data_IF_358658725142
#
_entry.id   IF_358658725142
#
_cell.length_a   1.000
_cell.length_b   1.000
_cell.length_c   1.000
_cell.angle_alpha   90.00
_cell.angle_beta   90.00
_cell.angle_gamma   90.00
#
_symmetry.space_group_name_H-M   'P 1'
#
loop_
_entity.id
_entity.type
_entity.pdbx_description
1 polymer ?
#
# COMPACT_ATOMS: atom_id res chain seq x y z
N UNK A 1 -3.44 29.19 5.04
CA UNK A 1 -3.68 27.70 4.71
C UNK A 1 -4.22 27.25 6.20
N UNK A 2 -5.94 27.17 6.62
CA UNK A 2 -6.19 26.46 7.43
C UNK A 2 -6.12 24.69 7.27
N UNK A 3 -5.57 24.01 8.28
CA UNK A 3 -5.87 22.38 8.24
C UNK A 3 -7.06 22.20 8.99
N UNK A 4 -7.90 21.09 8.31
CA UNK A 4 -8.93 20.29 8.98
C UNK A 4 -8.74 18.57 8.74
N UNK A 5 -9.30 17.86 9.38
CA UNK A 5 -9.62 16.65 9.49
C UNK A 5 -10.56 16.33 8.52
N UNK A 6 -10.39 15.39 7.39
CA UNK A 6 -11.40 15.02 6.33
C UNK A 6 -12.38 14.02 7.25
N UNK A 7 -11.77 13.18 8.35
CA UNK A 7 -12.79 12.10 8.86
C UNK A 7 -12.17 11.50 10.03
N UNK A 8 -13.24 11.22 10.51
CA UNK A 8 -13.03 10.33 12.12
C UNK A 8 -14.37 9.56 12.48
N UNK A 9 -13.53 8.32 12.96
CA UNK A 9 -12.52 7.65 12.95
C UNK A 9 -12.76 6.70 11.42
N UNK A 10 -11.52 6.24 10.92
CA UNK A 10 -11.21 5.65 10.11
C UNK A 10 -11.70 4.52 10.43
N UNK A 11 -12.52 3.95 9.33
CA UNK A 11 -12.73 2.28 9.35
C UNK A 11 -11.45 1.15 9.81
N UNK A 12 -10.54 1.33 9.68
CA UNK A 12 -9.05 0.79 10.23
C UNK A 12 -8.66 0.88 11.24
N UNK A 13 -8.03 -0.09 11.62
CA UNK A 13 -7.26 0.28 12.89
C UNK A 13 -5.82 1.13 12.48
N UNK A 14 -5.37 2.12 13.82
CA UNK A 14 -4.12 2.66 13.53
C UNK A 14 -2.94 1.66 12.83
N UNK A 15 -2.53 2.26 11.84
CA UNK A 15 -0.94 1.75 11.29
C UNK A 15 -0.11 2.76 11.22
N UNK A 16 1.45 2.23 10.77
CA UNK A 16 1.97 2.97 10.20
C UNK A 16 2.96 2.16 9.29
N UNK A 17 3.88 2.83 8.20
CA UNK A 17 4.49 2.32 7.15
C UNK A 17 3.50 2.27 6.29
N UNK A 18 2.48 2.68 6.21
CA UNK A 18 1.84 2.04 4.93
C UNK A 18 2.13 2.91 3.74
N UNK A 19 1.34 2.90 2.57
CA UNK A 19 1.77 3.92 1.38
C UNK A 19 0.28 4.08 1.04
N UNK A 20 0.37 4.82 1.02
CA UNK A 20 -0.73 6.22 0.25
C UNK A 20 -0.87 6.52 -1.15
N UNK A 21 -1.74 6.35 -2.22
CA UNK A 21 -1.34 7.08 -3.69
C UNK A 21 -2.54 7.25 -3.99
N UNK A 22 -2.62 7.75 -5.10
CA UNK A 22 -3.99 8.53 -5.98
C UNK A 22 -3.83 7.89 -7.09
N UNK A 23 -5.05 7.30 -7.81
CA UNK A 23 -4.99 6.74 -8.89
C UNK A 23 -5.61 7.97 -9.70
N UNK A 24 -5.22 7.81 -10.96
CA UNK A 24 -6.31 8.32 -12.09
C UNK A 24 -7.49 8.97 -12.51
N UNK A 25 -8.37 8.65 -11.58
CA UNK A 25 -9.56 8.72 -11.24
C UNK A 25 -9.67 9.48 -9.95
N UNK A 26 -8.18 9.77 -9.34
CA UNK A 26 -8.53 10.70 -8.49
C UNK A 26 -8.82 9.99 -6.58
N UNK A 27 -8.88 8.54 -7.13
CA UNK A 27 -9.38 8.21 -5.63
C UNK A 27 -8.22 7.80 -4.74
N UNK A 28 -7.88 7.81 -3.71
CA UNK A 28 -6.81 7.88 -2.80
C UNK A 28 -7.22 6.21 -2.43
N UNK A 29 -5.59 5.87 -2.68
CA UNK A 29 -5.52 4.38 -1.87
C UNK A 29 -4.65 4.65 -0.38
N UNK A 30 -5.09 3.46 0.48
CA UNK A 30 -4.31 3.04 1.36
C UNK A 30 -3.96 1.42 1.82
N UNK A 31 -2.49 1.03 1.12
CA UNK A 31 -2.03 -0.05 1.28
C UNK A 31 -1.63 -0.65 2.62
N UNK A 32 -1.67 -1.91 2.74
CA UNK A 32 -0.79 -2.38 4.25
C UNK A 32 -0.77 -1.14 5.05
N UNK A 33 0.73 -1.71 6.18
CA UNK A 33 1.26 -1.09 6.63
C UNK A 33 1.18 -1.91 8.59
N UNK A 34 1.45 -1.34 9.62
CA UNK A 34 1.77 -2.06 10.59
C UNK A 34 0.92 -1.66 11.88
N UNK A 35 0.29 -2.26 12.53
CA UNK A 35 -0.14 -1.86 14.30
C UNK A 35 0.93 -3.05 15.00
N UNK A 36 0.90 -2.14 16.13
CA UNK A 36 1.42 -2.69 17.12
C UNK A 36 0.34 -2.18 18.55
N UNK A 37 -0.33 -2.78 19.25
CA UNK A 37 -0.76 -2.01 20.51
C UNK A 37 -0.80 -3.08 21.83
N UNK A 38 0.16 -2.88 23.11
CA UNK A 38 0.18 -3.19 23.73
C UNK A 38 -0.45 -3.58 24.62
N UNK A 39 -1.73 -2.91 24.48
CA UNK A 39 -3.45 -3.36 25.44
C UNK A 39 -3.97 -4.91 25.23
N UNK A 40 -4.06 -4.35 23.64
CA UNK A 40 -4.49 -6.05 22.96
C UNK A 40 -3.64 -7.00 22.95
N UNK A 41 -2.46 -6.54 22.70
CA UNK A 41 -1.02 -7.73 22.20
C UNK A 41 -1.63 -7.38 20.64
N UNK A 42 -1.82 -6.55 20.15
CA UNK A 42 -1.93 -6.95 18.73
C UNK A 42 -0.52 -6.99 18.04
N UNK A 43 0.04 -7.56 16.92
CA UNK A 43 0.80 -7.46 16.13
C UNK A 43 0.64 -7.58 14.91
N UNK A 44 0.89 -7.00 13.73
CA UNK A 44 0.03 -7.18 12.58
C UNK A 44 0.71 -6.53 11.73
N UNK A 45 0.83 -6.80 10.42
CA UNK A 45 1.28 -6.32 9.20
C UNK A 45 0.16 -6.27 8.32
N UNK A 46 -0.11 -5.67 8.01
CA UNK A 46 -1.86 -5.66 6.78
C UNK A 46 -1.05 -5.77 5.60
N UNK A 47 -2.05 -6.89 5.10
CA UNK A 47 -2.62 -6.71 3.39
C UNK A 47 -3.71 -6.63 3.09
N UNK A 48 -4.07 -5.44 3.62
CA UNK A 48 -5.66 -4.85 2.72
C UNK A 48 -5.28 -3.66 2.29
N UNK A 49 -6.37 -3.53 1.12
CA UNK A 49 -6.61 -2.00 0.74
C UNK A 49 -7.50 -1.19 0.61
N UNK A 50 -7.74 -0.19 0.93
CA UNK A 50 -8.36 0.72 1.06
C UNK A 50 -8.72 1.63 1.03
N UNK A 51 -9.39 2.37 0.02
CA UNK A 51 -9.91 3.20 -1.16
C UNK A 51 -10.94 4.44 -0.86
N UNK A 52 -10.43 5.48 -0.80
CA UNK A 52 -11.82 7.01 -1.12
C UNK A 52 -11.69 7.53 -2.27
N UNK A 53 -12.90 7.26 -2.75
CA UNK A 53 -13.35 8.19 -4.02
C UNK A 53 -13.85 10.15 -3.92
N UNK A 54 -13.54 10.01 -2.35
CA UNK A 54 -14.74 11.19 -1.98
C UNK A 54 -13.98 12.11 -0.74
N UNK A 55 -12.26 12.23 -1.42
CA UNK A 55 -11.31 13.10 -1.13
C UNK A 55 -11.64 12.81 0.96
N UNK A 56 -11.08 11.69 0.79
CA UNK A 56 -10.81 10.62 2.73
C UNK A 56 -12.19 11.00 3.18
N UNK A 57 -12.91 11.32 2.58
CA UNK A 57 -14.30 11.23 3.25
C UNK A 57 -15.02 10.40 3.73
N UNK A 58 -14.96 9.12 2.90
CA UNK A 58 -15.37 7.59 3.47
C UNK A 58 -14.65 7.31 2.84
N UNK A 59 -14.17 5.98 3.53
CA UNK A 59 -13.36 4.60 2.60
C UNK A 59 -13.94 3.02 2.36
N UNK A 60 -13.61 2.56 1.71
CA UNK A 60 -13.97 1.29 1.57
C UNK A 60 -13.38 0.40 1.53
N UNK A 61 -13.21 -1.14 2.20
CA UNK A 61 -12.14 -1.85 1.83
C UNK A 61 -12.10 -2.54 0.49
N UNK A 62 -11.52 -2.44 -0.40
CA UNK A 62 -11.68 -3.06 -2.02
C UNK A 62 -10.66 -4.34 -1.59
N UNK A 63 -10.30 -4.27 -1.12
CA UNK A 63 -9.02 -5.89 -0.80
C UNK A 63 -9.48 -6.20 0.89
N UNK A 64 -9.55 -7.14 1.16
CA UNK A 64 -9.69 -7.47 2.60
C UNK A 64 -7.97 -8.44 2.71
N UNK A 65 -7.82 -9.39 1.89
CA UNK A 65 -6.41 -10.10 2.13
C UNK A 65 -5.89 -10.20 0.77
N UNK A 66 -5.00 -9.14 0.28
CA UNK A 66 -4.14 -9.78 -0.87
C UNK A 66 -3.71 -10.44 -1.23
N UNK A 67 -2.86 -10.72 -2.28
CA UNK A 67 -2.37 -11.81 -2.51
C UNK A 67 -0.76 -11.52 -1.87
N UNK A 68 -0.42 -10.64 -2.07
CA UNK A 68 0.82 -10.20 -1.35
C UNK A 68 0.87 -10.60 0.38
N UNK A 69 2.59 -10.46 0.81
CA UNK A 69 2.05 -10.94 2.34
C UNK A 69 1.74 -9.41 3.15
N UNK A 70 1.45 -9.22 4.50
CA UNK A 70 1.23 -8.44 4.87
C UNK A 70 2.36 -7.29 4.84
N UNK A 71 2.65 -6.37 5.24
CA UNK A 71 3.98 -5.76 5.01
C UNK A 71 4.19 -4.13 5.11
N UNK A 72 5.31 -3.50 5.51
CA UNK A 72 5.28 -1.79 5.99
C UNK A 72 6.13 -1.91 5.68
N UNK A 73 6.67 -0.50 5.71
CA UNK A 73 7.55 0.70 5.01
C UNK A 73 7.88 -0.09 3.49
N UNK A 74 6.75 -0.66 2.89
CA UNK A 74 7.50 -0.83 1.51
C UNK A 74 7.15 0.37 0.66
N UNK A 75 6.96 0.62 -0.69
CA UNK A 75 6.59 1.58 -1.39
C UNK A 75 5.54 1.37 -2.91
N UNK A 76 5.00 2.12 -3.21
CA UNK A 76 3.94 1.81 -4.09
C UNK A 76 3.41 3.24 -4.77
N UNK A 77 3.43 3.19 -6.20
CA UNK A 77 3.38 3.75 -7.12
C UNK A 77 2.12 3.21 -8.33
N UNK A 78 0.97 4.34 -8.32
CA UNK A 78 0.48 4.28 -9.76
C UNK A 78 1.30 4.75 -11.10
N UNK A 79 1.23 4.07 -12.18
CA UNK A 79 1.79 4.78 -13.59
C UNK A 79 1.04 5.55 -14.19
N UNK A 80 1.47 6.08 -15.52
CA UNK A 80 0.35 6.90 -16.09
C UNK A 80 -0.67 6.15 -17.16
N UNK A 81 -0.33 4.01 -17.15
CA UNK A 81 -1.85 3.76 -17.61
C UNK A 81 -2.22 3.26 -16.16
N UNK A 82 -2.59 3.29 -15.15
CA UNK A 82 -3.47 3.47 -14.06
C UNK A 82 -2.87 2.27 -13.29
N UNK A 83 -1.87 1.61 -13.21
CA UNK A 83 -1.49 0.36 -13.24
C UNK A 83 -0.96 1.06 -11.68
N UNK A 84 -1.15 -0.07 -10.56
CA UNK A 84 -0.95 -0.06 -9.39
C UNK A 84 0.03 -1.24 -8.63
N UNK A 85 1.60 -0.62 -8.18
CA UNK A 85 2.59 -1.29 -8.11
C UNK A 85 2.89 -1.18 -6.12
N UNK A 86 3.12 -2.64 -5.40
CA UNK A 86 3.85 -2.31 -4.52
C UNK A 86 5.34 -3.25 -4.64
N UNK A 87 6.06 -2.50 -3.68
CA UNK A 87 7.74 -3.18 -4.10
C UNK A 87 8.22 -3.31 -2.83
N UNK A 88 8.50 -4.10 -2.31
CA UNK A 88 9.76 -3.73 -1.29
C UNK A 88 8.87 -4.42 0.47
N UNK A 89 9.38 -3.78 1.26
CA UNK A 89 8.68 -3.74 2.51
C UNK A 89 9.57 -4.84 3.14
N UNK A 90 9.17 -4.68 4.51
CA UNK A 90 9.39 -6.00 5.27
C UNK A 90 7.98 -6.57 6.17
N UNK A 91 8.12 -7.64 6.79
CA UNK A 91 6.60 -8.43 7.15
C UNK A 91 7.19 -8.50 8.48
N UNK A 92 6.01 -9.35 8.72
CA UNK A 92 5.71 -9.12 10.65
C UNK A 92 6.52 -10.05 11.25
N UNK A 93 7.54 -11.04 10.51
CA UNK A 93 8.40 -11.56 10.73
C UNK A 93 9.74 -11.05 11.23
N UNK A 94 10.08 -9.63 10.19
CA UNK A 94 11.13 -8.87 10.41
C UNK A 94 11.80 -9.32 8.64
N UNK A 95 10.88 -9.91 7.64
CA UNK A 95 11.80 -10.56 6.91
C UNK A 95 11.53 -9.46 5.99
N UNK A 96 12.63 -8.93 4.99
CA UNK A 96 12.36 -7.97 4.20
C UNK A 96 11.87 -8.52 2.50
N UNK A 97 11.20 -7.62 1.80
CA UNK A 97 10.22 -8.72 0.58
C UNK A 97 11.50 -8.00 -0.52
N UNK A 98 11.53 -8.54 -1.11
CA UNK A 98 11.95 -8.86 -2.74
C UNK A 98 11.22 -9.17 -4.27
N UNK A 99 9.78 -9.12 -3.71
CA UNK A 99 9.06 -9.18 -4.35
C UNK A 99 8.20 -7.89 -5.25
N UNK A 100 7.54 -8.06 -6.15
CA UNK A 100 7.15 -6.77 -6.52
C UNK A 100 5.64 -7.46 -7.27
N UNK A 101 4.54 -6.54 -7.03
CA UNK A 101 3.04 -6.76 -6.97
C UNK A 101 2.68 -6.23 -8.28
N UNK A 102 1.38 -6.19 -9.27
CA UNK A 102 1.16 -5.30 -9.78
C UNK A 102 -0.81 -5.82 -9.62
N UNK A 103 -1.42 -4.23 -9.62
CA UNK A 103 -2.87 -4.27 -9.68
C UNK A 103 -2.87 -3.29 -11.07
N UNK A 104 -4.23 -3.99 -11.92
CA UNK A 104 -4.42 -3.58 -12.72
C UNK A 104 -6.07 -3.01 -12.75
N UNK A 105 -6.67 -3.04 -11.89
CA UNK A 105 -8.32 -3.14 -10.89
C UNK A 105 -8.63 -1.78 -10.25
N UNK A 106 -7.34 -1.33 -10.14
CA UNK A 106 -7.34 -0.65 -8.67
C UNK A 106 -7.33 -1.38 -7.81
N UNK A 107 -6.35 -1.85 -7.71
CA UNK A 107 -6.07 -2.96 -5.92
C UNK A 107 -7.17 -3.71 -5.85
N UNK A 108 -7.94 -4.44 -6.52
CA UNK A 108 -8.99 -5.51 -6.11
C UNK A 108 -8.37 -6.85 -6.47
N UNK A 109 -7.52 -6.98 -7.68
CA UNK A 109 -6.83 -8.47 -7.46
C UNK A 109 -5.46 -7.70 -7.41
N UNK A 110 -4.60 -8.43 -7.24
CA UNK A 110 -3.05 -8.46 -7.24
C UNK A 110 -2.08 -9.42 -7.84
N UNK A 111 -1.20 -9.32 -9.01
CA UNK A 111 -0.23 -10.44 -9.84
C UNK A 111 1.10 -9.70 -9.41
N UNK A 112 1.81 -11.43 -9.42
CA UNK A 112 3.51 -11.36 -8.88
C UNK A 112 3.55 -11.35 -10.53
N UNK A 113 4.60 -9.90 -10.35
CA UNK A 113 5.38 -9.62 -11.59
C UNK A 113 6.49 -10.24 -11.35
N UNK A 114 7.22 -10.31 -10.18
CA UNK A 114 8.74 -10.71 -9.84
C UNK A 114 9.05 -11.03 -8.40
N UNK A 115 8.74 -12.28 -8.23
CA UNK A 115 8.68 -12.86 -6.82
C UNK A 115 10.22 -13.02 -6.42
N UNK A 116 11.20 -12.73 -6.97
CA UNK A 116 12.48 -12.25 -6.63
C UNK A 116 13.03 -11.35 -7.09
N UNK A 117 12.85 -9.97 -7.17
CA UNK A 117 13.79 -9.26 -7.93
C UNK A 117 15.12 -9.30 -8.24
N UNK A 118 15.75 -8.40 -9.00
CA UNK A 118 17.34 -8.61 -9.62
C UNK A 118 17.96 -8.14 -8.28
N UNK A 119 17.21 -7.06 -7.27
CA UNK A 119 18.38 -5.97 -6.61
C UNK A 119 17.85 -6.75 -5.09
N UNK A 120 18.47 -6.31 -4.06
CA UNK A 120 17.94 -6.44 -3.08
C UNK A 120 17.04 -6.38 -2.45
N UNK A 121 16.31 -7.18 -1.19
CA UNK A 121 15.31 -7.27 -0.33
C UNK A 121 15.50 -5.64 0.64
N UNK A 122 14.44 -4.90 0.22
CA UNK A 122 14.48 -3.32 0.63
C UNK A 122 13.39 -3.21 1.43
N UNK A 123 13.23 -1.91 2.14
CA UNK A 123 12.28 -1.36 3.08
C UNK A 123 12.52 0.33 3.16
N UNK A 124 11.34 1.18 3.03
CA UNK A 124 11.82 2.67 3.63
C UNK A 124 12.42 3.46 2.36
N UNK A 125 12.55 2.93 1.22
CA UNK A 125 13.17 3.12 -0.29
C UNK A 125 11.52 4.19 -0.56
N UNK A 126 12.05 4.63 -1.76
CA UNK A 126 11.35 5.06 -2.58
C UNK A 126 11.01 4.63 -4.37
N UNK A 127 9.48 4.81 -4.54
CA UNK A 127 9.78 4.66 -6.46
C UNK A 127 8.73 5.42 -7.00
N UNK A 128 9.39 5.97 -8.53
CA UNK A 128 8.64 6.45 -9.18
C UNK A 128 8.29 5.60 -10.18
N UNK A 129 7.35 6.48 -11.08
CA UNK A 129 7.71 6.01 -12.84
C UNK A 129 7.73 7.32 -13.72
N UNK A 130 7.62 6.57 -14.74
CA UNK A 130 8.60 8.19 -15.91
C UNK A 130 7.54 8.07 -16.79
N UNK A 131 7.19 8.84 -17.62
CA UNK A 131 5.59 8.70 -19.16
C UNK A 131 5.88 7.43 -19.55
N UNK A 132 6.96 6.89 -19.53
CA UNK A 132 6.53 5.19 -20.37
C UNK A 132 6.44 3.72 -19.53
N UNK A 133 5.77 4.93 -18.18
CA UNK A 133 5.18 3.56 -17.17
C UNK A 133 6.78 3.04 -16.61
N UNK A 134 7.85 3.20 -16.75
CA UNK A 134 9.51 2.51 -16.34
C UNK A 134 9.49 3.20 -14.39
N UNK A 135 9.27 1.76 -13.92
CA UNK A 135 9.68 2.05 -12.57
C UNK A 135 11.31 2.27 -12.22
N UNK A 136 11.62 3.31 -11.27
CA UNK A 136 12.82 4.05 -10.55
C UNK A 136 12.79 3.84 -9.07
#
# INVERSE_FOLDING_TARGET
HEWFQASSPTPWHARYGHAAIIDSHDNILVLGGFSADKASGLVECYNDVWMSSDTAQSWTKVTANAEWSGRYQHSAQVTNSDDTFIIGGIDVDLQRCQDVWRSTDGGKTWSDVSPVAAWTARYEHAVVSDDKNILY
#
